data_IF_528132718076
#
_entry.id   IF_528132718076
#
_cell.length_a   1.000
_cell.length_b   1.000
_cell.length_c   1.000
_cell.angle_alpha   90.00
_cell.angle_beta   90.00
_cell.angle_gamma   90.00
#
_symmetry.space_group_name_H-M   'P 1'
#
loop_
_entity.id
_entity.type
_entity.pdbx_description
1 polymer ?
#
# COMPACT_ATOMS: atom_id res chain seq x y z
N UNK A 1 -31.28 1.41 -17.22
CA UNK A 1 -31.09 2.71 -16.26
C UNK A 1 -30.14 3.47 -16.89
N UNK A 2 -30.36 4.57 -16.92
CA UNK A 2 -29.06 5.41 -16.84
C UNK A 2 -28.74 5.71 -15.50
N UNK A 3 -26.85 5.82 -15.71
CA UNK A 3 -26.33 5.66 -14.65
C UNK A 3 -26.26 7.61 -13.85
N UNK A 4 -26.30 6.79 -12.70
CA UNK A 4 -26.44 8.14 -11.95
C UNK A 4 -25.20 9.15 -12.09
N UNK A 5 -25.08 10.35 -11.49
CA UNK A 5 -23.83 11.44 -11.58
C UNK A 5 -22.59 10.93 -10.85
N UNK A 6 -23.25 9.76 -9.15
CA UNK A 6 -22.57 9.20 -8.80
C UNK A 6 -21.81 8.21 -8.92
N UNK A 7 -22.20 7.69 -10.22
CA UNK A 7 -21.82 6.38 -10.59
C UNK A 7 -20.36 7.58 -11.86
N UNK A 8 -20.89 8.15 -12.55
CA UNK A 8 -20.14 8.90 -13.27
C UNK A 8 -18.67 9.44 -12.40
N UNK A 9 -18.70 10.29 -10.98
CA UNK A 9 -17.66 10.28 -9.70
C UNK A 9 -17.15 9.42 -9.69
N UNK A 10 -17.19 7.93 -9.79
CA UNK A 10 -16.57 6.59 -9.55
C UNK A 10 -16.03 6.57 -10.13
N UNK A 11 -16.02 6.86 -11.34
CA UNK A 11 -14.89 6.32 -12.76
C UNK A 11 -14.53 7.64 -13.44
N UNK A 12 -14.53 8.82 -12.78
CA UNK A 12 -13.74 9.99 -12.98
C UNK A 12 -11.87 9.35 -13.49
N UNK A 13 -11.78 9.56 -15.04
CA UNK A 13 -10.68 9.00 -15.64
C UNK A 13 -9.22 9.42 -14.47
N UNK A 14 -9.16 10.84 -14.08
CA UNK A 14 -8.01 10.87 -12.88
C UNK A 14 -7.97 9.67 -12.15
N UNK A 15 -8.69 9.26 -11.56
CA UNK A 15 -8.64 8.36 -10.35
C UNK A 15 -7.40 6.78 -11.40
N UNK A 16 -7.89 6.42 -12.40
CA UNK A 16 -7.34 5.43 -13.44
C UNK A 16 -6.04 5.82 -13.39
N UNK A 17 -5.81 7.08 -14.00
CA UNK A 17 -3.85 7.64 -14.32
C UNK A 17 -3.93 8.00 -12.62
N UNK A 18 -4.32 8.54 -11.57
CA UNK A 18 -3.45 8.24 -10.44
C UNK A 18 -3.30 6.87 -10.20
N UNK A 19 -4.00 6.20 -9.88
CA UNK A 19 -3.84 4.58 -9.66
C UNK A 19 -2.74 4.22 -10.51
N UNK A 20 -2.44 3.80 -11.85
CA UNK A 20 -1.47 3.40 -12.80
C UNK A 20 0.21 4.60 -12.08
N UNK A 21 -0.18 5.74 -11.92
CA UNK A 21 0.95 6.16 -11.50
C UNK A 21 1.88 5.83 -10.28
N UNK A 22 1.07 5.43 -9.53
CA UNK A 22 0.86 4.68 -7.94
C UNK A 22 1.45 3.90 -8.09
N UNK A 23 0.94 2.82 -8.97
CA UNK A 23 1.78 1.47 -9.19
C UNK A 23 2.72 1.61 -9.54
N UNK A 24 2.81 2.17 -10.75
CA UNK A 24 4.18 2.28 -11.39
C UNK A 24 5.31 2.74 -10.65
N UNK A 25 5.31 3.88 -9.88
CA UNK A 25 6.08 4.47 -8.92
C UNK A 25 6.62 3.24 -7.68
N UNK A 26 5.21 2.68 -7.40
CA UNK A 26 5.96 1.76 -5.94
C UNK A 26 6.60 0.67 -6.66
N UNK A 27 6.08 0.14 -8.06
CA UNK A 27 6.89 -0.81 -8.81
C UNK A 27 8.44 -0.71 -9.09
N UNK A 28 8.94 0.19 -9.46
CA UNK A 28 10.44 0.94 -9.85
C UNK A 28 10.82 0.71 -8.25
N UNK A 29 10.17 1.08 -7.37
CA UNK A 29 11.13 0.98 -5.86
C UNK A 29 11.48 -0.86 -5.52
N UNK A 30 9.99 -1.29 -6.09
CA UNK A 30 10.02 -2.44 -5.13
C UNK A 30 10.53 -3.51 -6.43
N UNK A 31 11.36 -3.46 -7.32
CA UNK A 31 11.95 -4.37 -8.27
C UNK A 31 13.10 -4.56 -7.43
N UNK A 32 14.11 -3.90 -6.70
CA UNK A 32 14.76 -4.03 -6.00
C UNK A 32 14.85 -5.37 -5.03
N UNK A 33 13.66 -5.26 -4.29
CA UNK A 33 13.02 -6.48 -3.60
C UNK A 33 12.50 -7.53 -4.02
N UNK A 34 12.99 -7.72 -5.59
CA UNK A 34 11.86 -8.55 -6.19
C UNK A 34 10.53 -8.68 -6.43
N UNK A 35 9.81 -7.71 -5.71
CA UNK A 35 8.24 -7.46 -5.40
C UNK A 35 7.66 -6.63 -6.64
N UNK A 36 6.02 -7.39 -6.82
CA UNK A 36 5.47 -6.58 -7.52
C UNK A 36 3.84 -6.45 -7.20
N UNK A 37 3.59 -5.36 -7.81
CA UNK A 37 1.99 -4.45 -7.22
C UNK A 37 1.40 -4.84 -8.70
N UNK A 38 0.27 -5.52 -9.07
CA UNK A 38 -0.62 -5.29 -10.43
C UNK A 38 -1.98 -4.63 -9.50
N UNK A 39 -2.19 -4.97 -8.69
CA UNK A 39 -3.59 -4.15 -8.58
C UNK A 39 -3.04 -3.73 -6.51
N UNK A 40 -2.94 -2.23 -6.82
CA UNK A 40 -2.66 -1.23 -5.81
C UNK A 40 -3.53 -1.32 -4.34
N UNK A 41 -5.29 -2.16 -4.72
CA UNK A 41 -5.87 -1.98 -3.98
C UNK A 41 -5.84 -3.07 -2.96
N UNK A 42 -5.61 -4.46 -3.58
CA UNK A 42 -5.69 -5.66 -3.38
C UNK A 42 -4.06 -6.28 -2.34
N UNK A 43 -2.89 -6.00 -3.27
CA UNK A 43 -1.46 -6.04 -3.34
C UNK A 43 -1.62 -5.51 -2.02
N UNK A 44 -1.54 -4.34 -1.42
CA UNK A 44 -1.24 -3.92 -0.30
C UNK A 44 -1.69 -4.33 0.99
N UNK A 45 -3.17 -5.22 0.86
CA UNK A 45 -3.93 -5.39 2.12
C UNK A 45 -3.17 -6.28 2.67
N UNK A 46 -1.95 -7.32 2.79
CA UNK A 46 -1.64 -8.24 3.47
C UNK A 46 -0.32 -7.34 4.03
N UNK A 47 -0.02 -6.33 3.72
CA UNK A 47 0.93 -5.61 4.54
C UNK A 47 2.60 -5.81 4.34
N UNK A 48 2.71 -6.82 3.48
CA UNK A 48 3.96 -7.46 3.13
C UNK A 48 4.80 -6.60 1.77
N UNK A 49 3.87 -5.99 0.93
CA UNK A 49 4.47 -5.37 -0.12
C UNK A 49 4.67 -3.97 0.62
N UNK A 50 3.43 -3.07 1.21
CA UNK A 50 3.63 -2.29 1.69
C UNK A 50 4.63 -2.30 2.66
N UNK A 51 5.37 -2.76 3.55
CA UNK A 51 6.30 -3.04 4.58
C UNK A 51 7.50 -2.98 3.68
N UNK A 52 7.84 -3.59 2.47
CA UNK A 52 8.59 -3.93 1.46
C UNK A 52 9.10 -2.68 0.88
N UNK A 53 8.18 -2.01 0.67
CA UNK A 53 8.34 -0.50 0.28
C UNK A 53 8.51 0.69 0.87
N UNK A 54 7.83 0.68 1.92
CA UNK A 54 8.79 1.42 3.30
C UNK A 54 9.95 1.14 3.69
N UNK A 55 10.22 -0.37 3.43
CA UNK A 55 12.14 -0.46 4.09
C UNK A 55 13.10 -0.21 2.94
N UNK A 56 12.42 -0.09 1.48
CA UNK A 56 12.97 0.39 0.52
C UNK A 56 13.12 2.27 0.48
N UNK A 57 12.30 2.68 0.36
CA UNK A 57 12.11 3.80 0.59
C UNK A 57 12.80 4.48 1.89
N UNK A 58 13.18 4.21 3.18
CA UNK A 58 13.41 4.66 4.16
C UNK A 58 14.81 4.11 4.13
N UNK A 59 15.72 2.78 3.71
CA UNK A 59 16.56 2.55 3.43
C UNK A 59 17.37 1.93 5.05
N UNK A 60 15.41 1.88 6.03
CA UNK A 60 15.85 1.40 7.18
C UNK A 60 14.72 0.09 7.13
N UNK A 61 15.24 -0.89 8.22
CA UNK A 61 14.74 -1.90 8.79
C UNK A 61 12.95 -1.39 9.78
N UNK A 62 12.39 -2.68 9.68
CA UNK A 62 11.04 -2.47 10.49
C UNK A 62 11.27 -2.62 11.98
N UNK A 63 11.19 -1.76 12.64
CA UNK A 63 11.55 -2.00 14.53
C UNK A 63 10.67 -3.19 15.21
N UNK A 64 9.68 -3.49 14.30
CA UNK A 64 9.17 -4.20 14.99
C UNK A 64 8.79 -6.10 13.98
N UNK A 65 8.66 -6.98 14.45
CA UNK A 65 8.58 -8.17 13.92
C UNK A 65 7.38 -8.01 12.97
N UNK A 66 7.10 -8.83 11.79
CA UNK A 66 5.73 -9.01 11.22
C UNK A 66 5.79 -10.43 10.57
N UNK A 67 4.79 -10.55 10.41
CA UNK A 67 3.82 -11.92 9.50
C UNK A 67 4.44 -12.26 8.09
N UNK A 68 5.89 -13.10 8.14
CA UNK A 68 5.93 -13.39 6.73
C UNK A 68 4.85 -14.28 5.77
N UNK A 69 3.74 -14.80 6.72
CA UNK A 69 3.07 -15.73 5.97
C UNK A 69 1.93 -15.45 6.34
N UNK A 70 1.26 -14.45 6.15
CA UNK A 70 -0.40 -13.77 6.85
C UNK A 70 -1.29 -14.42 6.49
N UNK A 71 -1.93 -15.81 6.43
CA UNK A 71 -2.56 -16.41 6.18
C UNK A 71 -4.23 -16.03 6.60
N UNK A 72 -4.05 -15.30 7.97
CA UNK A 72 -5.24 -15.06 8.95
C UNK A 72 -5.47 -13.66 8.73
N UNK A 73 -6.47 -12.89 8.59
CA UNK A 73 -7.40 -11.25 8.94
C UNK A 73 -6.33 -10.83 9.69
N UNK A 74 -6.52 -11.33 10.64
CA UNK A 74 -5.31 -10.98 11.87
C UNK A 74 -4.19 -10.49 11.80
N UNK A 75 -3.44 -11.12 11.19
CA UNK A 75 -1.86 -11.09 10.94
C UNK A 75 -1.73 -10.18 9.84
N UNK A 76 -2.45 -10.02 8.60
CA UNK A 76 -2.62 -8.83 7.87
C UNK A 76 -2.75 -7.94 8.21
N UNK A 77 -4.15 -7.51 9.53
CA UNK A 77 -4.17 -5.94 10.29
C UNK A 77 -2.57 -6.10 11.07
N UNK A 78 -1.83 -6.90 11.80
CA UNK A 78 -0.67 -6.80 12.35
C UNK A 78 0.41 -6.59 11.34
N UNK A 79 0.23 -6.64 10.62
CA UNK A 79 1.42 -6.04 9.01
C UNK A 79 1.18 -4.82 8.76
N UNK A 80 0.02 -4.43 8.79
CA UNK A 80 -0.52 -3.11 8.15
C UNK A 80 -0.29 -2.19 9.33
N UNK A 81 -0.54 -2.75 11.04
CA UNK A 81 -0.18 -1.71 12.02
C UNK A 81 0.85 -1.35 11.84
N UNK A 82 2.13 -2.45 12.01
CA UNK A 82 3.53 -2.37 11.81
C UNK A 82 3.91 -1.48 10.90
N UNK A 83 3.64 -1.71 9.41
CA UNK A 83 4.03 -0.32 8.65
C UNK A 83 2.89 1.34 9.00
N UNK A 84 1.76 0.87 9.53
CA UNK A 84 1.60 2.38 9.50
C UNK A 84 2.36 3.31 11.08
N UNK A 85 2.50 2.00 11.86
CA UNK A 85 3.53 2.63 13.38
C UNK A 85 4.93 3.10 12.65
N UNK A 86 5.55 2.70 11.69
CA UNK A 86 6.77 2.47 11.02
C UNK A 86 6.55 4.58 11.03
N UNK A 87 5.89 4.31 10.12
CA UNK A 87 5.24 5.95 9.25
C UNK A 87 5.51 7.19 10.49
N UNK A 88 4.30 6.62 11.23
CA UNK A 88 4.07 7.60 12.92
C UNK A 88 5.73 8.27 13.37
N UNK A 89 6.57 7.29 13.76
CA UNK A 89 8.07 7.12 13.90
C UNK A 89 8.99 7.96 13.30
N UNK A 90 9.11 7.81 11.84
CA UNK A 90 9.72 8.62 10.90
C UNK A 90 9.48 10.41 10.69
N UNK A 91 8.26 10.45 11.60
CA UNK A 91 7.46 12.14 11.57
C UNK A 91 6.66 12.46 9.99
N UNK A 92 5.84 10.97 9.99
CA UNK A 92 5.03 11.38 8.36
C UNK A 92 4.17 11.28 9.20
N UNK A 93 3.66 12.43 8.33
CA UNK A 93 1.98 12.58 9.17
C UNK A 93 0.73 11.97 7.74
N UNK A 94 0.39 10.56 8.40
CA UNK A 94 -1.17 10.53 7.61
C UNK A 94 -2.34 10.93 8.34
N UNK A 95 -3.34 11.42 7.17
CA UNK A 95 -4.24 11.92 7.54
C UNK A 95 -5.43 11.23 6.82
N UNK A 96 -6.58 10.79 8.13
CA UNK A 96 -7.87 9.93 7.18
C UNK A 96 -7.11 8.56 6.29
N UNK A 97 -6.32 7.54 7.24
CA UNK A 97 -6.57 5.91 6.36
C UNK A 97 -6.88 4.99 7.29
#
# INVERSE_FOLDING_TARGET
MPATEKDLAEDAPWKKIQQNTFTRWCNEHLKCVNKKIVDLQKDLSDGLKLIGLLEVLSQKKMYRKYHARPNFRQMKLENVSVALEFLEREHIKLVSI
#
